data_IF_745275601894
#
_entry.id   IF_745275601894
#
_cell.length_a   1.000
_cell.length_b   1.000
_cell.length_c   1.000
_cell.angle_alpha   90.00
_cell.angle_beta   90.00
_cell.angle_gamma   90.00
#
_symmetry.space_group_name_H-M   'P 1'
#
loop_
_entity.id
_entity.type
_entity.pdbx_description
1 polymer ?
#
# COMPACT_ATOMS: atom_id res chain seq x y z
N UNK A 1 1.39 -4.91 0.99
CA UNK A 1 0.29 -4.91 0.44
C UNK A 1 -1.04 -5.83 0.19
N UNK A 2 -0.57 -6.94 0.77
CA UNK A 2 -1.55 -8.17 0.92
C UNK A 2 -2.50 -7.54 1.96
N UNK A 3 -1.88 -6.95 2.99
CA UNK A 3 -2.64 -6.64 4.22
C UNK A 3 -3.84 -5.46 3.89
N UNK A 4 -2.78 -4.10 3.24
CA UNK A 4 -2.94 -2.83 3.16
C UNK A 4 -4.35 -3.00 2.13
N UNK A 5 -4.71 -4.20 1.19
CA UNK A 5 -5.76 -4.59 0.39
C UNK A 5 -7.09 -5.25 1.53
N UNK A 6 -6.73 -5.76 2.41
CA UNK A 6 -7.90 -6.13 3.59
C UNK A 6 -8.83 -5.38 4.02
N UNK A 7 -8.29 -3.68 4.57
CA UNK A 7 -8.94 -2.61 4.81
C UNK A 7 -9.34 -1.44 4.00
N UNK A 8 -9.10 -1.92 2.61
CA UNK A 8 -9.49 -1.29 1.23
C UNK A 8 -10.97 -0.51 1.15
N UNK A 9 -11.48 -1.30 1.64
CA UNK A 9 -13.17 -0.88 1.61
C UNK A 9 -12.95 0.13 2.60
N UNK A 10 -12.39 0.15 4.02
CA UNK A 10 -12.72 1.08 4.76
C UNK A 10 -11.56 2.41 4.54
N UNK A 11 -10.48 2.29 3.86
CA UNK A 11 -9.97 3.36 3.45
C UNK A 11 -10.56 4.21 2.18
N UNK A 12 -11.24 3.52 0.84
CA UNK A 12 -11.91 4.21 -0.09
C UNK A 12 -13.14 4.44 0.26
N UNK A 13 -13.82 4.23 1.83
CA UNK A 13 -15.25 5.10 2.21
C UNK A 13 -14.59 6.18 2.74
N UNK A 14 -13.36 6.37 3.28
CA UNK A 14 -12.14 7.21 3.80
C UNK A 14 -12.22 8.28 2.70
N UNK A 15 -11.96 8.08 1.06
CA UNK A 15 -11.51 8.81 0.64
C UNK A 15 -10.28 8.70 0.36
N UNK A 16 -9.52 7.59 0.60
CA UNK A 16 -8.13 7.09 0.50
C UNK A 16 -8.21 6.28 -0.77
N UNK A 17 -7.80 5.99 -1.92
CA UNK A 17 -7.38 4.77 -2.90
C UNK A 17 -6.05 3.90 -2.64
N UNK A 18 -5.94 2.52 -2.44
CA UNK A 18 -4.99 2.18 -2.99
C UNK A 18 -4.14 1.91 -3.81
N UNK A 19 -3.32 2.28 -4.09
CA UNK A 19 -2.93 1.64 -6.00
C UNK A 19 -1.07 1.29 -5.69
N UNK A 20 -1.14 0.28 -6.27
CA UNK A 20 -0.03 -0.91 -6.46
C UNK A 20 0.75 -0.66 -7.83
N UNK A 21 1.40 -0.58 -7.94
CA UNK A 21 2.60 -0.71 -8.72
C UNK A 21 3.66 -1.63 -9.15
N UNK A 22 3.74 -2.52 -10.21
CA UNK A 22 4.49 -3.57 -10.15
C UNK A 22 5.68 -3.31 -11.80
N UNK A 23 7.07 -3.58 -11.52
CA UNK A 23 7.79 -3.95 -12.46
C UNK A 23 7.63 -4.89 -13.29
N UNK A 24 6.71 -6.02 -12.67
CA UNK A 24 6.43 -6.99 -13.63
C UNK A 24 4.70 -7.44 -14.35
N UNK A 25 4.95 -7.73 -15.29
CA UNK A 25 3.97 -8.10 -16.35
C UNK A 25 2.55 -8.84 -15.60
N UNK A 26 1.33 -8.31 -16.15
CA UNK A 26 0.01 -8.64 -15.98
C UNK A 26 0.01 -10.07 -15.14
N UNK A 27 0.27 -10.80 -16.42
CA UNK A 27 0.12 -12.52 -15.96
C UNK A 27 1.31 -12.78 -14.99
N UNK A 28 2.71 -12.45 -14.99
CA UNK A 28 3.05 -12.28 -13.60
C UNK A 28 2.66 -11.78 -12.20
N UNK A 29 1.84 -10.49 -12.38
CA UNK A 29 1.18 -10.25 -11.26
C UNK A 29 0.05 -11.13 -10.71
N UNK A 30 -0.89 -11.62 -11.72
CA UNK A 30 -2.08 -12.79 -11.52
C UNK A 30 -1.77 -13.83 -11.05
N UNK A 31 -0.30 -14.45 -11.49
CA UNK A 31 0.52 -15.81 -10.44
C UNK A 31 0.81 -15.27 -9.64
N UNK A 32 1.18 -14.34 -9.12
CA UNK A 32 1.49 -13.50 -7.99
C UNK A 32 0.50 -13.34 -6.88
N UNK A 33 -0.79 -12.93 -7.31
CA UNK A 33 -1.94 -13.13 -6.32
C UNK A 33 -2.58 -14.42 -5.96
N UNK A 34 -1.88 -15.28 -6.54
CA UNK A 34 -2.10 -16.90 -6.60
C UNK A 34 -1.21 -17.40 -5.51
N UNK A 35 -0.10 -16.74 -5.10
CA UNK A 35 1.10 -17.88 -4.32
C UNK A 35 2.11 -17.00 -3.17
N UNK A 36 1.98 -17.61 -2.26
CA UNK A 36 3.02 -16.85 -0.96
C UNK A 36 4.34 -17.75 -0.93
N UNK A 37 5.62 -17.35 -1.06
CA UNK A 37 5.92 -16.00 -0.74
C UNK A 37 6.25 -15.48 -1.99
N UNK A 38 6.60 -13.61 -2.02
CA UNK A 38 6.46 -13.25 -3.11
C UNK A 38 8.54 -12.88 -3.59
N UNK A 39 8.52 -13.46 -4.96
CA UNK A 39 9.90 -13.51 -5.13
C UNK A 39 10.50 -12.17 -5.81
N UNK A 40 9.92 -10.34 -5.19
CA UNK A 40 10.71 -9.14 -5.69
C UNK A 40 10.46 -8.42 -4.06
N UNK A 41 11.25 -7.68 -4.73
CA UNK A 41 11.63 -6.29 -3.26
C UNK A 41 10.18 -5.40 -3.60
N UNK A 42 9.70 -4.93 -2.36
CA UNK A 42 8.42 -3.94 -2.68
C UNK A 42 9.59 -2.55 -2.23
N UNK A 43 9.08 -1.92 -3.36
CA UNK A 43 10.41 -0.13 -3.73
C UNK A 43 9.72 0.64 -2.56
N UNK A 44 9.32 1.06 -1.76
CA UNK A 44 8.75 2.08 -1.21
C UNK A 44 7.02 1.64 -1.16
N UNK A 45 6.32 2.02 0.08
CA UNK A 45 5.09 2.38 0.49
C UNK A 45 4.76 4.08 0.67
N UNK A 46 4.13 4.99 -0.39
CA UNK A 46 3.66 6.22 -0.13
C UNK A 46 2.24 6.85 -0.40
N UNK A 47 2.33 7.84 0.46
CA UNK A 47 1.29 8.79 1.03
C UNK A 47 1.24 9.87 -0.06
N UNK A 48 0.26 10.08 -1.07
CA UNK A 48 0.05 11.36 -2.05
C UNK A 48 -1.19 11.97 -1.50
N UNK A 49 -1.09 13.31 -1.42
CA UNK A 49 -2.58 14.05 -1.03
C UNK A 49 -3.20 14.64 -2.43
N UNK A 50 -4.50 14.70 -2.07
CA UNK A 50 -5.53 15.67 -3.03
C UNK A 50 -4.77 16.64 -4.25
N UNK A 51 -3.18 17.01 -3.87
CA UNK A 51 -2.59 17.83 -4.93
C UNK A 51 -2.03 17.18 -5.67
N UNK A 52 -1.32 15.53 -5.75
CA UNK A 52 -0.67 14.80 -5.86
C UNK A 52 0.86 15.04 -5.32
N UNK A 53 0.78 15.59 -4.49
CA UNK A 53 2.18 15.36 -3.69
C UNK A 53 2.27 14.08 -3.22
N UNK A 54 3.68 13.84 -2.84
CA UNK A 54 3.93 12.48 -1.77
C UNK A 54 4.50 13.58 -0.36
N UNK A 55 3.83 12.98 0.27
CA UNK A 55 3.74 13.50 2.03
C UNK A 55 4.63 12.85 2.72
N UNK A 56 4.29 11.63 2.90
CA UNK A 56 5.22 10.68 3.24
C UNK A 56 5.85 9.26 1.94
N UNK A 57 7.03 9.16 2.87
CA UNK A 57 7.42 7.89 2.15
C UNK A 57 7.69 6.38 2.93
N UNK A 58 7.57 5.83 3.07
CA UNK A 58 7.94 4.30 4.04
C UNK A 58 8.80 3.37 2.77
N UNK A 59 10.18 2.93 3.38
CA UNK A 59 11.08 1.79 2.67
C UNK A 59 11.13 0.83 3.41
N UNK A 60 10.31 -0.13 2.97
CA UNK A 60 10.23 -2.04 3.79
C UNK A 60 12.12 -2.46 3.43
N UNK A 61 12.53 -2.80 4.33
CA UNK A 61 13.91 -3.72 4.20
C UNK A 61 13.27 -5.20 3.47
N UNK A 62 12.28 -5.74 3.55
CA UNK A 62 11.96 -6.59 2.87
C UNK A 62 10.17 -6.95 2.12
N UNK A 63 10.29 -7.50 1.32
CA UNK A 63 8.99 -8.33 0.82
C UNK A 63 7.35 -8.02 1.66
N UNK A 64 7.68 -8.53 2.83
CA UNK A 64 6.71 -8.32 3.77
C UNK A 64 6.37 -6.72 4.62
N UNK A 65 7.26 -6.10 4.67
CA UNK A 65 7.33 -5.04 5.24
C UNK A 65 5.75 -3.77 4.39
N UNK A 66 5.55 -3.40 4.73
CA UNK A 66 4.46 -2.22 4.32
C UNK A 66 4.60 -0.96 5.82
N UNK A 67 4.05 0.69 5.54
CA UNK A 67 3.88 1.57 6.23
C UNK A 67 3.03 1.16 7.18
N UNK A 68 3.62 1.53 8.61
CA UNK A 68 2.46 1.01 9.27
C UNK A 68 0.99 1.61 9.37
N UNK A 69 -0.26 1.06 9.44
CA UNK A 69 -1.39 1.56 9.51
C UNK A 69 -1.72 2.67 10.19
N UNK A 70 -1.40 2.61 11.29
CA UNK A 70 -1.62 4.15 12.13
C UNK A 70 -1.31 5.06 11.19
N UNK A 71 0.09 5.37 10.57
CA UNK A 71 0.54 6.54 9.91
C UNK A 71 -0.52 6.59 8.86
N UNK A 72 -1.36 5.68 8.12
CA UNK A 72 -2.05 5.72 6.72
C UNK A 72 -3.58 6.10 7.24
N UNK A 73 -4.06 5.49 8.44
CA UNK A 73 -4.98 6.45 9.23
C UNK A 73 -5.09 7.55 9.39
N UNK A 74 -3.82 7.91 10.41
CA UNK A 74 -3.43 9.39 10.58
C UNK A 74 -3.52 10.26 9.17
N UNK A 75 -3.42 9.96 8.21
CA UNK A 75 -3.06 10.25 7.35
C UNK A 75 -4.91 10.73 6.62
N UNK A 76 -4.96 10.02 6.78
CA UNK A 76 -6.89 10.36 6.01
C UNK A 76 -7.70 10.41 7.73
N UNK A 77 -7.21 11.19 8.81
CA UNK A 77 -7.58 11.75 9.88
C UNK A 77 -8.81 10.32 10.68
N UNK A 78 -8.16 9.11 10.24
CA UNK A 78 -8.75 8.01 11.35
C UNK A 78 -8.41 7.71 12.94
N UNK A 79 -7.05 8.58 12.79
CA UNK A 79 -6.44 8.35 13.96
C UNK A 79 -6.14 9.40 14.96
N UNK A 80 -7.67 10.20 15.50
CA UNK A 80 -7.55 11.08 16.24
C UNK A 80 -7.94 10.16 17.31
N UNK A 81 -8.19 10.52 18.23
CA UNK A 81 -8.03 9.88 20.00
C UNK A 81 -7.04 9.30 21.09
#
# INVERSE_FOLDING_TARGET
>A
MFMLTHRYKEYSTAGLDVEAFFSATHEQVDEFLRIRPRPFRLIADILVDEHGRVVEAYYGQDAGDHMPFERIERFIGLGAH
#
